data_IF_299420475227
#
_entry.id   IF_299420475227
#
_cell.length_a   1.000
_cell.length_b   1.000
_cell.length_c   1.000
_cell.angle_alpha   90.00
_cell.angle_beta   90.00
_cell.angle_gamma   90.00
#
_symmetry.space_group_name_H-M   'P 1'
#
loop_
_entity.id
_entity.type
_entity.pdbx_description
1 polymer ?
#
# COMPACT_ATOMS: atom_id res chain seq x y z
N UNK A 1 -9.69 -0.95 19.14
CA UNK A 1 -8.90 -0.96 18.05
C UNK A 1 -9.78 -0.82 16.79
N UNK A 2 -9.61 -2.06 15.89
CA UNK A 2 -10.28 -2.18 14.24
C UNK A 2 -11.60 -2.33 14.34
N UNK A 3 -12.32 -2.67 15.38
CA UNK A 3 -13.40 -2.85 15.81
C UNK A 3 -13.82 -4.30 14.85
N UNK A 4 -12.55 -4.93 15.32
CA UNK A 4 -13.38 -6.48 14.44
C UNK A 4 -13.33 -7.28 15.48
N UNK A 5 -13.69 -8.51 15.46
CA UNK A 5 -13.92 -9.29 16.77
C UNK A 5 -13.59 -10.54 16.17
N UNK A 6 -12.73 -11.17 17.19
CA UNK A 6 -12.03 -12.33 17.53
C UNK A 6 -13.17 -13.62 17.42
N UNK A 7 -13.61 -14.35 16.14
CA UNK A 7 -14.46 -15.40 16.06
C UNK A 7 -14.23 -16.93 16.70
N UNK A 8 -12.75 -17.04 16.74
CA UNK A 8 -12.50 -18.54 17.02
C UNK A 8 -10.99 -18.34 17.10
N UNK A 9 -10.20 -19.58 17.48
CA UNK A 9 -9.17 -19.84 17.45
C UNK A 9 -8.57 -20.63 17.86
N UNK A 10 -7.22 -21.44 17.77
CA UNK A 10 -6.92 -23.10 18.74
C UNK A 10 -5.15 -23.00 18.33
N UNK A 11 -4.89 -23.62 20.08
CA UNK A 11 -3.85 -23.67 19.86
C UNK A 11 -3.30 -25.01 20.10
N UNK A 12 -2.35 -25.50 19.05
CA UNK A 12 -1.90 -27.20 18.97
C UNK A 12 -0.11 -26.78 19.04
N UNK A 13 0.14 -28.22 19.73
CA UNK A 13 1.52 -28.41 20.06
C UNK A 13 2.66 -28.47 19.37
N UNK A 14 3.42 -28.07 19.08
CA UNK A 14 4.76 -28.57 18.04
C UNK A 14 5.72 -29.01 19.01
N UNK A 15 6.60 -29.86 18.00
CA UNK A 15 7.72 -30.53 18.63
C UNK A 15 8.85 -29.24 19.67
N UNK A 16 9.29 -30.27 20.71
CA UNK A 16 10.34 -29.33 20.99
C UNK A 16 11.21 -28.54 20.25
N UNK A 17 11.97 -27.46 20.34
CA UNK A 17 12.93 -26.91 19.57
C UNK A 17 12.28 -26.17 17.93
N UNK A 18 10.93 -26.75 17.95
CA UNK A 18 10.31 -25.90 16.49
C UNK A 18 10.08 -24.77 16.93
N UNK A 19 9.90 -23.72 15.93
CA UNK A 19 9.62 -22.23 16.24
C UNK A 19 8.18 -22.07 15.72
N UNK A 20 7.41 -21.06 17.18
CA UNK A 20 6.36 -20.41 17.09
C UNK A 20 5.56 -20.38 15.43
N UNK A 21 4.72 -21.08 15.40
CA UNK A 21 3.59 -20.12 14.19
C UNK A 21 2.73 -19.53 14.44
N UNK A 22 2.38 -18.93 14.28
CA UNK A 22 0.92 -17.81 13.85
C UNK A 22 0.47 -17.58 12.81
N UNK A 23 -0.95 -18.04 12.83
CA UNK A 23 -1.63 -17.90 11.82
C UNK A 23 -3.03 -17.01 11.90
N UNK A 24 -3.28 -16.36 11.25
CA UNK A 24 -4.46 -15.27 11.46
C UNK A 24 -5.42 -15.48 10.01
N UNK A 25 -6.90 -15.52 10.10
CA UNK A 25 -7.44 -15.59 9.16
C UNK A 25 -8.18 -14.15 9.30
N UNK A 26 -8.99 -13.30 8.12
CA UNK A 26 -9.35 -12.45 8.41
C UNK A 26 -10.94 -12.80 7.67
N UNK A 27 -12.18 -12.32 8.01
CA UNK A 27 -13.33 -11.81 6.65
C UNK A 27 -14.10 -10.61 7.15
N UNK A 28 -14.32 -10.05 6.29
CA UNK A 28 -14.75 -9.12 6.07
C UNK A 28 -16.27 -9.01 5.09
N UNK A 29 -16.97 -8.07 5.24
CA UNK A 29 -17.76 -7.50 3.91
C UNK A 29 -17.31 -6.34 3.51
N UNK A 30 -17.70 -5.54 2.33
CA UNK A 30 -17.70 -4.13 1.86
C UNK A 30 -18.73 -4.07 0.74
N UNK A 31 -19.35 -3.02 0.57
CA UNK A 31 -20.07 -2.84 -0.53
C UNK A 31 -19.89 -2.60 -1.87
N UNK A 32 -20.58 -3.27 -2.69
CA UNK A 32 -19.61 -3.52 -4.25
C UNK A 32 -19.35 -2.07 -5.14
N UNK A 33 -19.75 -1.15 -4.65
CA UNK A 33 -19.78 -0.03 -4.73
C UNK A 33 -18.24 0.84 -4.44
N UNK A 34 -17.71 0.47 -3.03
CA UNK A 34 -17.15 0.90 -2.43
C UNK A 34 -15.64 -0.11 -2.22
N UNK A 35 -15.78 -1.39 -3.19
CA UNK A 35 -14.98 -2.02 -3.32
C UNK A 35 -13.56 -1.46 -4.57
N UNK A 36 -12.48 -1.26 -4.19
CA UNK A 36 -11.32 -1.01 -4.86
C UNK A 36 -10.21 -2.53 -4.88
N UNK A 37 -9.82 -3.01 -5.78
CA UNK A 37 -9.03 -3.89 -6.46
C UNK A 37 -7.50 -3.54 -6.21
N UNK A 38 -6.71 -4.17 -6.22
CA UNK A 38 -5.34 -4.32 -7.14
C UNK A 38 -5.28 -4.08 -8.80
N UNK A 39 -6.65 -4.54 -9.38
CA UNK A 39 -6.38 -5.32 -11.32
C UNK A 39 -6.94 -4.47 -11.72
N UNK A 40 -7.33 -3.38 -11.10
CA UNK A 40 -8.31 -2.28 -11.84
C UNK A 40 -8.19 -0.85 -12.39
N UNK A 41 -6.36 -0.67 -12.09
CA UNK A 41 -5.63 0.42 -12.24
C UNK A 41 -5.74 0.51 -14.15
N UNK A 42 -4.97 1.93 -14.33
CA UNK A 42 -5.28 2.25 -15.89
C UNK A 42 -4.20 2.89 -16.09
N UNK A 43 -3.42 2.31 -17.65
CA UNK A 43 -3.07 3.25 -17.84
C UNK A 43 -2.73 4.93 -17.55
N UNK A 44 -2.00 5.36 -17.58
CA UNK A 44 -2.32 7.00 -17.40
C UNK A 44 -2.66 7.18 -16.02
N UNK A 45 -2.93 6.11 -15.03
CA UNK A 45 -3.13 6.55 -13.80
C UNK A 45 -1.60 6.73 -12.81
N UNK A 46 -2.16 7.97 -11.84
CA UNK A 46 -0.63 8.45 -11.14
C UNK A 46 -0.41 7.17 -10.25
N UNK A 47 0.46 6.73 -9.95
CA UNK A 47 0.45 5.66 -8.72
C UNK A 47 1.19 6.68 -7.27
N UNK A 48 0.84 6.14 -6.22
CA UNK A 48 0.87 7.21 -5.28
C UNK A 48 1.14 6.42 -3.87
N UNK A 49 1.80 6.74 -2.92
CA UNK A 49 1.78 5.79 -1.54
C UNK A 49 1.74 6.58 -0.55
N UNK A 50 1.05 6.58 0.76
CA UNK A 50 1.03 7.11 1.57
C UNK A 50 2.34 6.72 2.89
N UNK A 51 2.95 7.83 3.73
CA UNK A 51 3.67 8.14 4.58
C UNK A 51 5.21 7.44 3.86
N UNK A 52 5.68 6.92 4.82
CA UNK A 52 7.41 6.80 4.28
C UNK A 52 7.78 5.65 4.45
N UNK A 53 8.73 5.25 3.61
CA UNK A 53 8.85 3.86 2.97
C UNK A 53 10.80 3.34 3.81
N UNK A 54 10.90 2.35 3.89
CA UNK A 54 12.08 1.60 4.19
C UNK A 54 12.50 1.93 5.61
N UNK A 55 12.69 0.75 6.15
CA UNK A 55 13.62 1.07 7.85
C UNK A 55 12.53 0.66 8.33
N UNK A 56 11.55 -0.19 8.03
CA UNK A 56 10.28 -0.69 8.56
C UNK A 56 10.75 -2.49 10.30
N UNK A 57 11.43 -2.79 9.19
CA UNK A 57 11.88 -4.07 9.79
C UNK A 57 12.91 -3.39 11.08
N UNK A 58 13.45 -2.46 11.75
CA UNK A 58 14.49 -1.78 12.38
C UNK A 58 13.28 -1.93 13.69
N UNK A 59 12.04 -1.15 13.49
CA UNK A 59 11.28 -0.81 14.54
C UNK A 59 9.47 -0.75 14.20
N UNK A 60 9.49 -0.32 13.32
CA UNK A 60 7.94 0.41 12.31
C UNK A 60 6.75 -1.06 12.56
N UNK A 61 7.43 -2.14 11.79
CA UNK A 61 6.58 -3.23 12.01
C UNK A 61 6.28 -3.68 13.32
N UNK A 62 6.95 -3.47 13.85
CA UNK A 62 5.91 -3.70 15.63
C UNK A 62 4.79 -2.79 16.22
N UNK A 63 5.03 -1.49 15.51
CA UNK A 63 4.14 -0.42 15.77
C UNK A 63 3.45 0.37 15.01
N UNK A 64 3.10 -0.54 13.86
CA UNK A 64 2.37 0.34 12.68
C UNK A 64 0.86 0.76 12.98
N UNK A 65 0.79 1.17 12.35
CA UNK A 65 -0.69 1.96 12.56
C UNK A 65 -1.38 1.37 11.03
N UNK A 66 -2.52 0.43 11.13
CA UNK A 66 -3.19 -0.01 9.48
C UNK A 66 -3.84 1.53 8.90
N UNK A 67 -3.42 1.33 8.00
CA UNK A 67 -4.48 2.81 7.14
C UNK A 67 -5.83 2.94 6.95
N UNK A 68 -6.24 1.88 7.81
CA UNK A 68 -7.92 1.54 8.28
C UNK A 68 -8.88 3.09 7.20
N UNK A 69 -8.28 3.75 8.73
CA UNK A 69 -9.37 5.26 8.31
C UNK A 69 -8.94 6.02 7.03
N UNK A 70 -7.30 5.85 6.57
CA UNK A 70 -7.40 6.64 5.61
C UNK A 70 -7.73 6.50 3.84
N UNK A 71 -8.02 4.66 3.92
CA UNK A 71 -8.08 4.26 3.01
C UNK A 71 -9.73 4.21 2.85
N UNK A 72 -10.53 4.05 4.21
CA UNK A 72 -12.10 4.62 3.88
C UNK A 72 -12.31 5.82 3.74
N UNK A 73 -11.83 6.96 3.50
CA UNK A 73 -12.22 7.89 3.65
C UNK A 73 -11.47 8.28 2.38
N UNK A 74 -10.63 8.06 1.22
CA UNK A 74 -9.87 7.79 0.18
C UNK A 74 -10.97 7.15 -0.83
N UNK A 75 -11.61 6.54 -0.34
CA UNK A 75 -12.13 5.07 -1.01
C UNK A 75 -13.98 5.89 -1.10
N UNK A 76 -13.94 6.92 0.02
CA UNK A 76 -15.50 7.19 -0.03
C UNK A 76 -15.61 8.64 -0.69
N UNK A 77 -14.37 9.56 -1.08
CA UNK A 77 -14.39 11.13 -1.33
C UNK A 77 -13.91 10.99 -3.14
N UNK A 78 -12.99 9.94 -3.50
CA UNK A 78 -12.17 9.77 -4.79
C UNK A 78 -11.95 9.00 -5.48
N UNK A 79 -12.70 7.45 -4.66
CA UNK A 79 -12.55 6.21 -5.74
C UNK A 79 -11.12 6.08 -6.10
N UNK A 80 -10.32 5.54 -5.86
CA UNK A 80 -9.03 5.08 -6.16
C UNK A 80 -9.15 3.68 -7.60
N UNK A 81 -8.57 3.96 -8.36
CA UNK A 81 -8.78 2.88 -9.02
C UNK A 81 -8.15 1.62 -9.11
N UNK A 82 -6.72 1.94 -8.21
CA UNK A 82 -6.69 0.36 -7.61
C UNK A 82 -5.76 0.77 -6.76
N UNK A 83 -5.81 -0.48 -5.62
CA UNK A 83 -5.31 -0.13 -4.21
C UNK A 83 -5.21 -1.04 -3.87
N UNK A 84 -3.61 -1.01 -2.49
CA UNK A 84 -3.24 -2.22 -2.13
C UNK A 84 -2.08 -1.95 -0.92
N UNK A 85 -2.03 -2.48 -0.13
CA UNK A 85 -0.87 -2.20 1.15
C UNK A 85 0.21 -2.63 0.44
N UNK A 86 1.48 -2.37 0.85
CA UNK A 86 2.92 -2.30 0.79
C UNK A 86 3.68 -3.31 1.93
N UNK A 87 3.60 -4.41 1.83
CA UNK A 87 3.75 -5.71 2.36
C UNK A 87 5.31 -6.21 2.62
N UNK A 88 5.76 -6.45 1.25
CA UNK A 88 6.83 -7.43 0.94
C UNK A 88 7.76 -5.95 0.16
N UNK A 89 7.53 -4.91 0.35
CA UNK A 89 8.50 -3.83 -0.40
C UNK A 89 8.19 -3.33 -1.57
N UNK A 90 8.18 -2.19 -1.67
CA UNK A 90 7.42 -1.56 -3.18
C UNK A 90 7.54 -2.25 -4.11
N UNK A 91 9.20 -2.46 -4.37
CA UNK A 91 10.20 -3.39 -5.55
C UNK A 91 9.41 -5.10 -5.50
N UNK A 92 8.61 -5.16 -5.23
CA UNK A 92 7.29 -6.06 -5.00
C UNK A 92 6.22 -6.43 -5.70
N UNK A 93 5.35 -5.41 -4.93
CA UNK A 93 4.12 -4.77 -4.52
C UNK A 93 3.95 -3.78 -5.44
N UNK A 94 4.68 -2.69 -6.32
CA UNK A 94 3.96 -2.38 -7.51
C UNK A 94 4.05 -3.18 -8.66
N UNK A 95 5.08 -4.32 -9.19
CA UNK A 95 4.89 -4.97 -10.21
C UNK A 95 3.48 -5.53 -9.73
N UNK A 96 3.23 -6.33 -9.01
CA UNK A 96 1.84 -7.19 -8.46
C UNK A 96 0.40 -6.31 -8.81
N UNK A 97 0.52 -4.84 -8.83
CA UNK A 97 -0.42 -3.88 -8.77
C UNK A 97 -0.76 -4.08 -10.23
N UNK A 98 0.69 -2.93 -10.84
CA UNK A 98 0.67 -3.03 -12.52
C UNK A 98 0.30 -4.54 -12.83
N UNK A 99 0.74 -5.34 -12.61
CA UNK A 99 0.45 -7.05 -13.65
C UNK A 99 -0.99 -7.32 -13.75
N UNK A 100 -1.56 -7.36 -12.21
CA UNK A 100 -2.85 -7.64 -12.12
C UNK A 100 -3.92 -6.66 -13.27
N UNK A 101 -3.29 -5.14 -13.28
CA UNK A 101 -3.87 -4.06 -13.40
C UNK A 101 -3.84 -4.37 -15.21
N UNK A 102 -2.94 -5.44 -15.62
CA UNK A 102 -2.60 -5.53 -17.33
C UNK A 102 -1.62 -4.41 -17.52
N UNK A 103 -0.96 -3.91 -16.53
CA UNK A 103 -0.23 -2.52 -16.91
C UNK A 103 1.48 -2.84 -16.85
N UNK A 104 2.20 -1.48 -17.75
CA UNK A 104 3.30 -1.31 -17.27
C UNK A 104 3.37 -0.19 -16.19
N UNK A 105 4.44 0.12 -15.25
CA UNK A 105 4.71 1.45 -14.74
C UNK A 105 5.84 1.98 -14.77
N UNK A 106 5.80 3.33 -14.75
CA UNK A 106 6.99 4.37 -14.53
C UNK A 106 7.13 4.83 -13.20
N UNK A 107 8.33 4.91 -12.21
CA UNK A 107 8.72 4.62 -11.25
C UNK A 107 9.57 6.15 -11.10
N UNK A 108 9.25 6.97 -10.19
CA UNK A 108 10.28 8.46 -9.80
C UNK A 108 11.33 8.11 -8.94
N UNK A 109 12.61 7.93 -8.76
CA UNK A 109 13.29 7.13 -7.53
C UNK A 109 13.51 8.30 -6.86
N UNK A 110 13.54 9.71 -7.03
CA UNK A 110 14.06 10.89 -6.33
C UNK A 110 13.16 11.44 -5.46
N UNK A 111 11.71 11.30 -5.80
CA UNK A 111 10.30 11.63 -5.11
C UNK A 111 9.86 10.54 -4.18
N UNK A 112 10.41 9.62 -3.95
CA UNK A 112 10.50 8.49 -3.21
C UNK A 112 10.61 8.64 -1.84
N UNK A 113 9.16 8.69 -1.37
CA UNK A 113 9.02 9.11 0.39
C UNK A 113 10.35 8.27 1.21
N UNK A 114 10.96 8.50 1.94
CA UNK A 114 12.11 7.44 2.60
C UNK A 114 11.72 7.94 4.40
N UNK A 115 12.17 6.63 5.07
CA UNK A 115 12.39 7.30 6.09
C UNK A 115 13.73 7.96 6.51
N UNK A 116 13.96 8.62 7.73
CA UNK A 116 15.25 9.23 7.86
C UNK A 116 16.67 8.14 8.09
N UNK A 117 17.58 8.59 7.37
CA UNK A 117 18.57 7.67 7.55
C UNK A 117 18.57 6.16 6.12
N UNK A 118 17.47 5.78 5.29
CA UNK A 118 16.97 4.83 4.79
C UNK A 118 17.53 5.69 3.07
N UNK A 119 17.98 4.77 2.43
CA UNK A 119 18.34 4.99 1.07
C UNK A 119 17.16 4.36 0.37
N UNK A 120 17.48 4.37 -1.37
CA UNK A 120 16.37 3.77 -1.95
C UNK A 120 16.28 2.64 -2.19
N UNK A 121 17.37 1.85 -2.05
CA UNK A 121 16.92 0.26 -2.01
C UNK A 121 16.23 0.27 -0.90
N UNK A 122 16.44 0.26 0.79
CA UNK A 122 15.61 0.19 1.30
C UNK A 122 14.02 0.62 1.58
N UNK A 123 13.99 1.56 0.72
CA UNK A 123 12.59 1.99 0.31
C UNK A 123 11.91 1.32 -0.64
N UNK A 124 13.00 0.90 -1.48
CA UNK A 124 12.46 -0.35 -2.60
C UNK A 124 11.76 -1.78 -1.94
N UNK A 125 12.96 -2.05 -0.85
CA UNK A 125 13.00 -3.40 -0.35
C UNK A 125 12.85 -4.28 0.49
N UNK A 126 12.90 -3.52 1.72
CA UNK A 126 13.00 -3.54 3.09
C UNK A 126 11.68 -4.45 3.29
N UNK A 127 10.41 -3.91 2.51
CA UNK A 127 9.15 -4.78 3.26
C UNK A 127 8.49 -4.39 4.59
N UNK A 128 7.34 -4.72 4.93
CA UNK A 128 6.88 -4.73 6.27
C UNK A 128 6.57 -2.62 6.81
N UNK A 129 6.21 -2.13 5.21
CA UNK A 129 6.09 -0.59 5.55
C UNK A 129 4.50 -0.47 5.62
N UNK A 130 3.54 -1.14 5.37
CA UNK A 130 2.17 -0.91 5.79
C UNK A 130 1.66 -0.19 5.32
N UNK A 131 1.66 0.79 4.32
CA UNK A 131 1.79 1.82 3.38
C UNK A 131 0.53 1.49 2.61
N UNK A 132 -0.07 2.46 1.91
CA UNK A 132 -1.01 2.60 0.99
C UNK A 132 -0.27 2.46 -0.14
N UNK A 133 -0.40 1.64 -1.42
CA UNK A 133 -0.02 1.62 -2.83
C UNK A 133 -1.32 2.21 -3.54
N UNK A 134 -1.30 3.14 -4.34
CA UNK A 134 -2.77 4.02 -4.74
C UNK A 134 -2.11 3.94 -6.56
N UNK A 135 -3.47 3.34 -7.38
CA UNK A 135 -3.37 4.65 -8.32
C UNK A 135 -4.61 4.95 -8.42
N UNK A 136 -4.43 6.41 -8.99
CA UNK A 136 -5.57 7.40 -9.05
C UNK A 136 -5.57 8.03 -10.55
N UNK A 137 -6.72 8.41 -10.67
CA UNK A 137 -6.62 9.11 -12.06
C UNK A 137 -6.25 10.36 -11.97
N UNK A 138 -5.77 11.01 -13.30
CA UNK A 138 -4.54 11.84 -13.03
C UNK A 138 -4.99 13.75 -12.70
N UNK A 139 -6.79 13.72 -13.27
CA UNK A 139 -7.52 14.69 -13.11
C UNK A 139 -7.62 14.86 -11.59
N UNK A 140 -8.05 13.71 -11.12
CA UNK A 140 -8.42 13.97 -9.11
C UNK A 140 -6.98 14.33 -8.49
N UNK A 141 -5.60 13.93 -8.35
CA UNK A 141 -4.50 13.86 -8.23
C UNK A 141 -4.22 15.67 -7.40
N UNK A 142 -4.54 16.73 -8.04
CA UNK A 142 -4.10 18.18 -6.75
C UNK A 142 -5.36 17.95 -6.06
N UNK A 143 -6.36 17.90 -6.77
CA UNK A 143 -7.81 17.70 -5.68
C UNK A 143 -7.80 17.26 -4.32
N UNK A 144 -6.88 15.86 -4.41
CA UNK A 144 -6.75 14.56 -3.84
C UNK A 144 -5.82 15.01 -2.74
N UNK A 145 -4.33 15.57 -3.01
CA UNK A 145 -3.02 15.91 -2.07
C UNK A 145 -3.89 16.97 -1.53
N UNK A 146 -4.24 18.09 -1.98
CA UNK A 146 -4.84 19.14 -1.26
C UNK A 146 -5.85 18.71 -0.36
N UNK A 147 -6.85 17.92 -0.20
CA UNK A 147 -8.04 17.16 0.65
C UNK A 147 -7.16 16.72 1.66
N UNK A 148 -6.10 15.58 1.14
CA UNK A 148 -5.74 14.67 2.39
C UNK A 148 -4.70 15.81 2.86
N UNK A 149 -3.88 16.18 2.81
CA UNK A 149 -3.12 16.85 3.80
C UNK A 149 -3.94 18.11 4.63
N UNK A 150 -5.24 17.95 4.39
CA UNK A 150 -6.09 18.92 5.56
C UNK A 150 -6.24 17.90 6.18
N UNK A 151 -6.72 16.74 6.07
CA UNK A 151 -7.47 15.63 6.46
C UNK A 151 -6.54 14.94 7.35
N UNK A 152 -5.23 14.73 6.98
CA UNK A 152 -4.07 13.52 7.19
C UNK A 152 -2.75 14.92 7.44
N UNK A 153 -2.54 16.19 8.28
CA UNK A 153 -1.94 16.53 8.06
C UNK A 153 -0.40 15.90 9.09
N UNK A 154 -0.11 15.09 9.03
CA UNK A 154 0.86 14.09 9.71
C UNK A 154 1.19 13.33 9.03
N UNK A 155 0.65 12.82 8.08
CA UNK A 155 0.47 11.50 6.78
C UNK A 155 0.78 11.99 5.42
N UNK A 156 2.28 12.18 4.74
CA UNK A 156 2.45 12.39 3.37
C UNK A 156 1.72 11.60 2.52
N UNK A 157 1.09 12.12 1.29
CA UNK A 157 0.82 11.13 0.02
C UNK A 157 1.21 11.89 -1.30
N UNK A 158 2.40 10.97 -1.36
CA UNK A 158 3.18 10.82 -2.73
C UNK A 158 3.17 10.41 -3.43
N UNK A 159 3.15 11.55 -4.46
CA UNK A 159 3.30 10.61 -6.22
C UNK A 159 4.40 10.45 -6.68
N UNK A 160 4.49 9.10 -6.88
CA UNK A 160 6.21 8.35 -7.10
C UNK A 160 6.10 8.00 -8.83
N UNK A 161 4.96 7.86 -9.43
CA UNK A 161 5.10 7.42 -10.64
C UNK A 161 3.80 6.94 -11.00
N UNK A 162 3.90 6.49 -12.63
CA UNK A 162 2.05 6.37 -12.94
C UNK A 162 2.32 4.93 -14.02
N UNK A 163 1.15 3.95 -13.89
CA UNK A 163 0.60 3.03 -14.95
C UNK A 163 1.17 3.67 -16.21
N UNK A 164 1.35 2.87 -16.57
CA UNK A 164 1.34 2.62 -18.55
C UNK A 164 0.54 1.80 -19.15
N UNK A 165 0.87 1.19 -20.30
CA UNK A 165 0.61 0.39 -21.51
C UNK A 165 1.74 -0.91 -21.03
N UNK A 166 0.92 -1.68 -20.74
CA UNK A 166 1.80 -3.25 -20.89
C UNK A 166 2.94 -3.02 -21.80
N UNK A 167 4.28 -3.70 -21.47
CA UNK A 167 5.36 -3.54 -21.97
C UNK A 167 5.93 -2.26 -22.22
N UNK A 168 5.41 -1.20 -22.03
CA UNK A 168 6.17 0.05 -21.40
C UNK A 168 6.37 -0.02 -20.41
N UNK A 169 7.96 1.21 -20.11
CA UNK A 169 7.89 1.46 -18.60
C UNK A 169 9.24 1.05 -18.02
N UNK A 170 9.37 0.55 -16.52
CA UNK A 170 10.42 0.18 -16.02
C UNK A 170 9.96 -1.58 -15.59
N UNK A 171 10.74 -2.47 -15.78
CA UNK A 171 11.17 -3.85 -15.25
C UNK A 171 12.12 -3.66 -13.76
N UNK A 172 11.02 -3.69 -12.80
CA UNK A 172 12.16 -4.06 -11.62
C UNK A 172 13.06 -5.23 -11.52
#
# INVERSE_FOLDING_TARGET
CFNAQLAGGETSRVPAGSSAVISIAATGSVARDSLVLRSTGRPGDVLMVTGRLGGSIAHKHLHFMPRIEESDWLVSNFKPTAMMDISDGLAKDLPRLAESSACGFELNFEVLPRQEGCGVDQALGDGEDYELLIAMAPKQVAELQAAWAKRFPNLELTAIGRLVEKGKGITL
#
